data_IF_687918231193
#
_entry.id   IF_687918231193
#
_cell.length_a   1.000
_cell.length_b   1.000
_cell.length_c   1.000
_cell.angle_alpha   90.00
_cell.angle_beta   90.00
_cell.angle_gamma   90.00
#
_symmetry.space_group_name_H-M   'P 1'
#
loop_
_entity.id
_entity.type
_entity.pdbx_description
1 polymer ?
#
# COMPACT_ATOMS: atom_id res chain seq x y z
N UNK A 1 23.37 -2.04 10.83
CA UNK A 1 23.34 -3.38 11.91
C UNK A 1 23.68 -4.26 11.03
N UNK A 2 22.74 -5.50 10.01
CA UNK A 2 23.75 -6.10 9.10
C UNK A 2 25.10 -5.98 8.86
N UNK A 3 24.94 -4.73 8.48
CA UNK A 3 26.69 -4.30 7.54
C UNK A 3 27.29 -3.80 9.00
N UNK A 4 26.89 -3.39 10.24
CA UNK A 4 27.82 -3.67 11.55
C UNK A 4 28.38 -5.00 11.65
N UNK A 5 27.49 -5.60 11.79
CA UNK A 5 27.64 -7.57 12.46
C UNK A 5 28.57 -8.17 11.53
N UNK A 6 28.45 -7.73 10.47
CA UNK A 6 29.48 -8.92 9.09
C UNK A 6 30.43 -8.09 8.98
N UNK A 7 31.10 -6.80 10.09
CA UNK A 7 32.21 -6.40 10.03
C UNK A 7 32.58 -6.66 11.26
N UNK A 8 32.45 -6.52 12.51
CA UNK A 8 32.91 -7.25 13.53
C UNK A 8 33.46 -8.43 13.28
N UNK A 9 32.63 -9.50 12.62
CA UNK A 9 33.37 -10.87 11.84
C UNK A 9 34.79 -11.29 11.72
N UNK A 10 35.09 -12.12 12.26
CA UNK A 10 36.47 -12.50 12.58
C UNK A 10 36.71 -13.75 11.37
N UNK A 11 37.03 -13.55 10.52
CA UNK A 11 37.06 -14.43 9.28
C UNK A 11 38.64 -15.07 8.93
N UNK A 12 39.18 -14.80 9.80
CA UNK A 12 40.89 -16.17 9.79
C UNK A 12 40.84 -16.93 9.67
N UNK A 13 39.44 -17.86 10.65
CA UNK A 13 39.01 -19.62 10.51
C UNK A 13 38.80 -19.75 9.38
N UNK A 14 38.20 -18.69 8.11
CA UNK A 14 38.12 -19.36 7.01
C UNK A 14 39.61 -19.30 5.85
N UNK A 15 39.89 -17.80 6.00
CA UNK A 15 41.06 -17.67 5.81
C UNK A 15 42.23 -18.75 5.92
N UNK A 16 42.43 -19.46 6.57
CA UNK A 16 43.24 -20.25 7.41
C UNK A 16 42.67 -22.00 6.88
N UNK A 17 41.18 -22.34 6.62
CA UNK A 17 40.91 -23.40 5.91
C UNK A 17 41.14 -23.96 5.05
N UNK A 18 42.05 -25.44 4.63
CA UNK A 18 42.48 -26.13 3.32
C UNK A 18 41.53 -26.74 2.77
N UNK A 19 40.85 -26.67 3.16
CA UNK A 19 39.49 -27.72 2.49
C UNK A 19 38.86 -26.50 2.16
N UNK A 20 38.37 -26.30 0.68
CA UNK A 20 37.48 -25.31 0.15
C UNK A 20 36.02 -25.69 0.23
N UNK A 21 35.40 -26.77 0.59
CA UNK A 21 34.54 -27.27 1.12
C UNK A 21 34.31 -27.23 2.22
N UNK A 22 35.02 -26.73 3.55
CA UNK A 22 34.97 -26.61 4.64
C UNK A 22 34.81 -25.15 4.66
N UNK A 23 35.78 -24.53 3.89
CA UNK A 23 35.87 -22.83 4.11
C UNK A 23 34.60 -22.27 4.02
N UNK A 24 33.79 -23.09 2.73
CA UNK A 24 32.42 -22.03 1.89
C UNK A 24 31.58 -23.04 3.38
N UNK A 25 31.33 -23.87 3.56
CA UNK A 25 30.32 -24.09 5.10
C UNK A 25 30.97 -22.92 6.06
N UNK A 26 31.79 -23.24 6.58
CA UNK A 26 31.76 -22.21 7.61
C UNK A 26 31.83 -20.92 7.03
N UNK A 27 32.12 -20.01 6.09
CA UNK A 27 31.52 -19.07 5.56
C UNK A 27 30.03 -18.87 5.54
N UNK A 28 28.71 -19.81 5.03
CA UNK A 28 28.05 -19.90 4.51
C UNK A 28 26.93 -19.45 5.82
N UNK A 29 27.84 -20.45 7.24
CA UNK A 29 27.07 -20.70 8.43
C UNK A 29 27.05 -19.33 8.96
N UNK A 30 28.21 -18.91 8.85
CA UNK A 30 28.55 -17.32 9.83
C UNK A 30 27.52 -16.22 8.83
N UNK A 31 27.57 -16.57 7.35
CA UNK A 31 26.97 -15.41 7.21
C UNK A 31 25.32 -15.30 7.28
N UNK A 32 24.62 -16.36 7.14
CA UNK A 32 23.45 -17.20 7.27
C UNK A 32 23.08 -16.56 8.57
N UNK A 33 23.63 -17.57 9.83
CA UNK A 33 23.33 -16.71 11.21
C UNK A 33 23.18 -15.67 11.12
N UNK A 34 24.11 -14.62 10.65
CA UNK A 34 23.92 -13.01 10.81
C UNK A 34 23.20 -12.50 10.34
N UNK A 35 22.40 -13.08 9.17
CA UNK A 35 21.00 -12.69 7.96
C UNK A 35 20.01 -13.34 9.02
N UNK A 36 19.97 -14.48 9.43
CA UNK A 36 18.68 -14.75 10.25
C UNK A 36 18.41 -14.08 11.87
N UNK A 37 19.43 -13.19 12.53
CA UNK A 37 19.75 -12.59 13.27
C UNK A 37 19.15 -11.25 12.75
N UNK A 38 19.76 -10.42 11.79
CA UNK A 38 19.51 -9.20 11.94
C UNK A 38 18.21 -9.21 11.05
N UNK A 39 17.97 -9.76 9.76
CA UNK A 39 16.53 -9.76 9.14
C UNK A 39 15.61 -10.90 9.95
N UNK A 40 15.36 -10.59 10.62
CA UNK A 40 13.97 -11.70 11.32
C UNK A 40 12.61 -11.66 10.22
N UNK A 41 12.25 -13.28 10.19
CA UNK A 41 10.97 -13.01 9.14
C UNK A 41 10.00 -13.06 10.25
N UNK A 42 9.16 -11.29 9.56
CA UNK A 42 7.69 -11.11 10.66
C UNK A 42 6.81 -11.73 9.37
N UNK A 43 6.37 -12.47 10.38
CA UNK A 43 4.59 -13.10 9.68
C UNK A 43 3.87 -11.64 9.79
N UNK A 44 3.25 -11.36 8.58
CA UNK A 44 2.17 -10.16 8.52
C UNK A 44 1.03 -10.51 8.13
N UNK A 45 0.49 -10.14 8.68
CA UNK A 45 -1.65 -10.36 8.53
C UNK A 45 -1.83 -9.81 7.27
N UNK A 46 -1.64 -10.38 6.09
CA UNK A 46 -2.48 -9.64 5.01
C UNK A 46 -4.18 -9.54 5.23
N UNK A 47 -4.01 -8.39 5.16
CA UNK A 47 -5.85 -8.07 5.45
C UNK A 47 -6.01 -8.02 4.01
N UNK A 48 -7.04 -9.33 3.91
CA UNK A 48 -8.25 -9.25 2.60
C UNK A 48 -8.28 -7.72 1.98
N UNK A 49 -8.20 -7.87 0.65
CA UNK A 49 -8.39 -6.19 0.11
C UNK A 49 -10.35 -6.21 0.33
N UNK A 50 -10.76 -4.76 1.18
CA UNK A 50 -11.89 -4.74 1.34
C UNK A 50 -12.78 -4.44 0.20
N UNK A 51 -13.46 -5.10 -0.32
CA UNK A 51 -14.75 -5.04 -1.23
C UNK A 51 -14.33 -3.55 -1.92
N UNK A 52 -14.71 -3.00 -3.24
CA UNK A 52 -14.87 -1.45 -3.34
C UNK A 52 -15.93 -1.23 -2.96
N UNK A 53 -15.72 0.53 -2.69
CA UNK A 53 -17.33 0.85 -2.57
C UNK A 53 -18.00 1.18 -3.50
N UNK A 54 -19.41 0.61 -3.65
CA UNK A 54 -20.27 0.38 -4.76
C UNK A 54 -20.44 1.70 -5.43
N UNK A 55 -20.07 3.19 -5.29
CA UNK A 55 -20.41 4.05 -5.67
C UNK A 55 -18.76 3.91 -6.48
N UNK A 56 -17.86 3.69 -6.85
CA UNK A 56 -16.51 3.41 -7.19
C UNK A 56 -16.65 2.87 -8.63
N UNK A 57 -16.71 3.41 -9.81
CA UNK A 57 -16.74 2.83 -11.18
C UNK A 57 -15.51 2.92 -12.22
N UNK A 58 -15.51 1.86 -12.88
CA UNK A 58 -14.53 1.71 -14.32
C UNK A 58 -14.28 3.19 -14.37
N UNK A 59 -14.77 3.98 -14.85
CA UNK A 59 -14.64 5.46 -14.86
C UNK A 59 -14.00 6.22 -14.40
N UNK A 60 -14.27 6.15 -12.96
CA UNK A 60 -13.68 6.62 -11.83
C UNK A 60 -12.26 5.98 -11.44
N UNK A 61 -12.30 4.64 -11.91
CA UNK A 61 -11.08 4.09 -11.85
C UNK A 61 -10.12 4.58 -12.62
N UNK A 62 -9.70 4.43 -13.99
CA UNK A 62 -9.74 5.24 -14.87
C UNK A 62 -9.00 6.41 -15.01
N UNK A 63 -9.88 7.63 -14.35
CA UNK A 63 -9.51 8.81 -14.05
C UNK A 63 -8.14 8.58 -12.80
N UNK A 64 -8.25 7.67 -11.99
CA UNK A 64 -7.02 7.54 -11.10
C UNK A 64 -5.97 7.05 -10.93
N UNK A 65 -6.00 6.23 -12.06
CA UNK A 65 -4.96 5.71 -12.92
C UNK A 65 -4.08 6.48 -13.82
N UNK A 66 -4.94 7.40 -14.72
CA UNK A 66 -4.10 8.61 -15.07
C UNK A 66 -3.15 9.92 -14.17
N UNK A 67 -4.19 10.07 -13.09
CA UNK A 67 -3.58 10.80 -12.20
C UNK A 67 -2.50 9.95 -11.30
N UNK A 68 -2.72 9.03 -11.41
CA UNK A 68 -1.36 8.61 -10.83
C UNK A 68 0.23 8.36 -11.81
N UNK A 69 -0.31 7.91 -13.09
CA UNK A 69 0.82 8.20 -14.33
C UNK A 69 1.41 9.94 -13.60
N UNK A 70 0.50 10.73 -14.36
CA UNK A 70 0.72 12.16 -14.01
C UNK A 70 1.46 12.60 -13.05
N UNK A 71 0.96 11.86 -11.73
CA UNK A 71 2.12 12.00 -10.43
C UNK A 71 3.37 11.63 -11.01
N UNK A 72 3.60 10.21 -10.95
CA UNK A 72 4.52 9.49 -11.41
C UNK A 72 5.18 10.27 -12.03
N UNK A 73 5.03 11.04 -13.42
CA UNK A 73 6.04 11.99 -14.27
C UNK A 73 5.79 13.34 -13.27
N UNK A 74 5.41 13.68 -12.51
CA UNK A 74 5.62 14.89 -11.88
C UNK A 74 6.91 14.42 -10.72
N UNK A 75 7.03 13.60 -10.40
CA UNK A 75 7.87 12.87 -9.24
C UNK A 75 9.17 12.99 -9.79
N UNK A 76 9.34 12.53 -11.55
CA UNK A 76 10.54 11.91 -12.35
C UNK A 76 11.24 13.38 -12.80
N UNK A 77 10.34 14.18 -12.90
CA UNK A 77 10.50 15.41 -13.63
C UNK A 77 9.67 16.57 -13.15
N UNK A 78 10.22 17.47 -12.03
CA UNK A 78 9.34 18.13 -11.58
C UNK A 78 9.60 19.32 -12.17
N UNK A 79 8.01 19.74 -13.31
CA UNK A 79 8.08 21.37 -14.05
C UNK A 79 6.93 21.76 -13.51
N UNK A 80 6.81 23.16 -13.51
CA UNK A 80 5.26 23.73 -13.65
C UNK A 80 3.89 22.94 -14.40
N UNK A 81 4.74 22.57 -15.76
CA UNK A 81 3.38 21.68 -16.80
C UNK A 81 3.03 20.46 -16.23
N UNK A 82 3.85 20.13 -15.14
CA UNK A 82 3.72 18.65 -15.08
C UNK A 82 3.32 18.38 -13.78
N UNK A 83 3.41 19.65 -12.85
CA UNK A 83 2.89 19.86 -11.53
C UNK A 83 1.41 20.24 -11.60
N UNK A 84 1.51 21.47 -12.59
CA UNK A 84 -0.33 21.66 -12.98
C UNK A 84 -0.96 20.41 -13.97
N UNK A 85 -0.25 19.89 -14.25
CA UNK A 85 -1.25 18.76 -14.80
C UNK A 85 -1.96 17.93 -14.37
N UNK A 86 -0.90 17.55 -12.93
CA UNK A 86 -1.16 16.91 -12.13
C UNK A 86 -2.19 17.15 -11.19
N UNK A 87 -2.13 18.57 -10.63
CA UNK A 87 -2.90 19.25 -9.76
C UNK A 87 -4.65 18.97 -10.20
N UNK A 88 -4.51 19.52 -11.48
CA UNK A 88 -5.89 19.96 -12.58
C UNK A 88 -6.36 17.88 -12.42
N UNK A 89 -5.64 17.00 -12.86
CA UNK A 89 -6.09 15.73 -12.72
C UNK A 89 -6.75 15.29 -10.91
N UNK A 90 -5.85 15.80 -10.45
CA UNK A 90 -5.94 15.47 -8.81
C UNK A 90 -7.33 15.93 -8.30
N UNK A 91 -7.59 17.12 -8.57
CA UNK A 91 -8.80 18.10 -8.31
C UNK A 91 -9.66 17.59 -9.42
N UNK A 92 -9.95 16.95 -10.70
CA UNK A 92 -10.78 16.35 -11.25
C UNK A 92 -11.24 15.12 -10.57
N UNK A 93 -10.39 13.86 -10.22
CA UNK A 93 -10.54 12.77 -9.68
C UNK A 93 -11.41 13.33 -8.45
N UNK A 94 -11.02 14.48 -7.67
CA UNK A 94 -11.58 14.54 -6.51
C UNK A 94 -13.21 14.89 -6.47
N UNK A 95 -13.30 16.24 -7.64
CA UNK A 95 -14.61 16.60 -7.67
C UNK A 95 -15.40 14.96 -8.14
N UNK A 96 -15.08 14.27 -9.19
CA UNK A 96 -16.15 13.23 -9.73
C UNK A 96 -15.86 12.33 -8.85
N UNK A 97 -15.14 12.14 -7.39
CA UNK A 97 -15.41 11.08 -6.79
C UNK A 97 -16.47 11.68 -5.86
N UNK A 98 -16.12 12.88 -5.38
CA UNK A 98 -17.51 13.43 -4.33
C UNK A 98 -18.89 13.12 -5.02
N UNK A 99 -18.66 13.48 -6.18
CA UNK A 99 -20.25 13.29 -7.32
C UNK A 99 -20.61 12.21 -6.99
N UNK A 100 -19.62 11.28 -7.04
CA UNK A 100 -20.36 9.34 -7.34
C UNK A 100 -21.14 9.20 -6.19
N UNK A 101 -20.08 9.51 -5.18
CA UNK A 101 -20.25 8.94 -3.73
C UNK A 101 -21.87 10.22 -3.06
N UNK A 102 -21.84 11.17 -3.55
CA UNK A 102 -23.23 12.17 -3.04
C UNK A 102 -24.41 11.17 -3.80
N UNK A 103 -24.48 11.10 -5.21
CA UNK A 103 -25.50 10.39 -6.27
C UNK A 103 -25.85 9.29 -5.43
N UNK A 104 -24.68 8.29 -5.08
CA UNK A 104 -24.87 6.91 -4.91
C UNK A 104 -25.74 7.14 -3.64
N UNK A 105 -25.38 7.70 -2.54
CA UNK A 105 -25.90 7.98 -1.23
C UNK A 105 -27.58 8.44 -1.30
N UNK A 106 -27.55 9.75 -2.13
CA UNK A 106 -28.80 10.41 -2.50
C UNK A 106 -29.56 8.78 -2.63
N UNK A 107 -29.50 8.52 -3.86
CA UNK A 107 -30.39 7.20 -4.56
C UNK A 107 -30.53 6.09 -3.15
N UNK A 108 -30.10 5.71 -2.38
CA UNK A 108 -29.49 4.58 -1.48
C UNK A 108 -30.62 5.69 0.05
N UNK A 109 -30.90 7.08 0.08
CA UNK A 109 -31.54 7.62 1.01
C UNK A 109 -32.69 7.54 0.57
N UNK A 110 -33.30 7.68 -0.65
CA UNK A 110 -34.60 8.04 -1.26
C UNK A 110 -34.88 6.20 -1.14
N UNK A 111 -34.51 5.53 -1.62
CA UNK A 111 -34.86 4.08 -1.35
C UNK A 111 -35.30 3.44 0.41
N UNK A 112 -34.37 4.27 0.47
CA UNK A 112 -34.85 3.92 2.77
C UNK A 112 -35.60 4.66 3.23
N UNK A 113 -35.92 5.71 2.17
CA UNK A 113 -37.11 6.57 2.93
C UNK A 113 -37.90 6.40 4.13
N UNK A 114 -38.58 5.26 3.87
CA UNK A 114 -39.59 4.63 4.49
C UNK A 114 -38.94 3.73 6.20
N UNK A 115 -37.80 3.21 5.57
CA UNK A 115 -37.15 2.84 6.93
C UNK A 115 -36.10 3.36 7.85
N UNK A 116 -35.99 4.16 8.89
CA UNK A 116 -35.37 4.85 9.84
C UNK A 116 -34.23 3.64 10.14
N UNK A 117 -34.53 2.69 10.61
CA UNK A 117 -33.46 2.31 11.22
C UNK A 117 -32.39 1.12 9.56
N UNK A 118 -32.57 1.50 8.67
CA UNK A 118 -32.02 1.38 7.37
C UNK A 118 -31.48 3.00 6.27
N UNK A 119 -31.70 4.10 7.20
CA UNK A 119 -31.27 4.71 6.72
C UNK A 119 -30.28 4.96 7.85
N UNK A 120 -30.15 5.28 8.81
CA UNK A 120 -29.32 5.11 10.09
C UNK A 120 -28.16 4.47 9.87
N UNK A 121 -28.51 3.16 9.95
CA UNK A 121 -27.10 2.29 9.00
C UNK A 121 -26.47 3.04 7.98
N UNK A 122 -26.69 3.81 6.73
CA UNK A 122 -26.47 4.17 5.64
C UNK A 122 -25.66 5.75 6.32
N UNK A 123 -26.54 6.18 7.32
CA UNK A 123 -25.63 7.44 8.21
C UNK A 123 -24.11 7.19 8.62
N UNK A 124 -24.30 6.04 9.20
CA UNK A 124 -23.02 4.86 10.62
C UNK A 124 -21.84 4.96 8.87
N UNK A 125 -22.18 4.17 7.99
CA UNK A 125 -21.55 4.17 7.11
C UNK A 125 -20.35 5.18 6.26
N UNK A 126 -21.80 6.19 6.27
CA UNK A 126 -20.62 7.62 5.67
C UNK A 126 -19.92 8.24 6.64
N UNK A 127 -20.33 8.37 8.31
CA UNK A 127 -19.63 9.30 8.71
C UNK A 127 -18.31 8.40 9.85
N UNK A 128 -18.55 6.91 9.67
CA UNK A 128 -17.64 5.99 10.15
C UNK A 128 -16.67 4.93 9.40
N UNK A 129 -17.15 5.30 8.24
CA UNK A 129 -16.73 4.27 6.71
C UNK A 129 -17.37 3.02 7.15
N UNK A 130 -17.48 2.35 5.76
CA UNK A 130 -18.19 1.03 6.25
C UNK A 130 -17.44 -0.03 7.43
N UNK A 131 -18.44 -0.79 8.32
CA UNK A 131 -17.62 -1.41 9.30
C UNK A 131 -16.64 -2.59 8.93
N UNK A 132 -15.55 -2.92 9.35
CA UNK A 132 -15.02 -3.73 9.01
C UNK A 132 -16.23 -5.60 8.91
N UNK A 133 -15.97 -6.01 7.64
CA UNK A 133 -16.60 -7.35 7.98
C UNK A 133 -16.58 -8.00 9.51
N UNK A 134 -17.96 -8.25 10.12
CA UNK A 134 -17.25 -9.19 11.09
C UNK A 134 -17.22 -10.52 10.58
#
# INVERSE_FOLDING_TARGET
MFSEELSAVNWESIFRENNPSLAFEKFNTTLLGIYDLTCPLKSMKIRKKAARKPWVDDELLRMIDIRNALYTAYINEPNEFSSAQFKDQRNLVNSTRRKKMRNFYGEEFKKNASNPKATWKIINEVIRGSPAPQ
#
